data_IF_411097079156
#
_entry.id   IF_411097079156
#
_cell.length_a   1.000
_cell.length_b   1.000
_cell.length_c   1.000
_cell.angle_alpha   90.00
_cell.angle_beta   90.00
_cell.angle_gamma   90.00
#
_symmetry.space_group_name_H-M   'P 1'
#
loop_
_entity.id
_entity.type
_entity.pdbx_description
1 polymer ?
#
# COMPACT_ATOMS: atom_id res chain seq x y z
N UNK A 1 -23.41 24.56 84.23
CA UNK A 1 -23.11 23.37 82.85
C UNK A 1 -23.36 23.73 81.73
N UNK A 2 -22.65 23.65 80.72
CA UNK A 2 -22.56 23.77 79.55
C UNK A 2 -20.90 23.91 78.81
N UNK A 3 -20.49 22.66 78.80
CA UNK A 3 -19.38 22.64 77.90
C UNK A 3 -18.68 20.66 77.50
N UNK A 4 -19.80 20.34 76.85
CA UNK A 4 -19.42 18.89 76.56
C UNK A 4 -20.16 18.42 74.93
N UNK A 5 -20.60 19.60 74.21
CA UNK A 5 -21.43 19.39 73.06
C UNK A 5 -20.40 20.20 71.73
N UNK A 6 -19.60 20.86 71.94
CA UNK A 6 -18.62 21.41 70.74
C UNK A 6 -17.53 20.25 70.16
N UNK A 7 -17.20 19.59 70.53
CA UNK A 7 -15.95 18.65 70.63
C UNK A 7 -16.20 17.99 69.03
N UNK A 8 -17.74 17.15 69.41
CA UNK A 8 -18.31 16.28 68.39
C UNK A 8 -18.54 16.80 67.19
N UNK A 9 -19.29 17.85 66.79
CA UNK A 9 -19.52 18.86 65.63
C UNK A 9 -18.70 19.12 64.86
N UNK A 10 -16.80 19.32 65.86
CA UNK A 10 -15.66 20.00 65.14
C UNK A 10 -15.50 19.20 64.44
N UNK A 11 -14.97 17.65 64.62
CA UNK A 11 -14.52 16.56 64.27
C UNK A 11 -15.08 16.05 63.25
N UNK A 12 -16.65 16.27 63.24
CA UNK A 12 -17.22 15.77 61.90
C UNK A 12 -17.47 16.86 61.07
N UNK A 13 -16.81 17.94 61.44
CA UNK A 13 -16.83 19.39 60.00
C UNK A 13 -15.62 19.15 59.26
N UNK A 14 -14.70 18.84 59.98
CA UNK A 14 -13.20 18.08 59.91
C UNK A 14 -13.45 17.31 58.74
N UNK A 15 -13.84 16.23 59.39
CA UNK A 15 -13.71 14.73 58.39
C UNK A 15 -14.87 15.05 57.38
N UNK A 16 -15.70 16.29 57.03
CA UNK A 16 -16.53 16.33 55.85
C UNK A 16 -15.54 16.90 55.07
N UNK A 17 -14.71 18.13 55.33
CA UNK A 17 -13.92 18.95 54.74
C UNK A 17 -13.16 17.68 53.71
N UNK A 18 -12.36 16.96 54.62
CA UNK A 18 -10.98 16.01 54.41
C UNK A 18 -11.75 15.39 52.93
N UNK A 19 -13.03 14.65 53.26
CA UNK A 19 -13.68 13.67 52.25
C UNK A 19 -13.84 14.34 50.83
N UNK A 20 -13.97 16.21 51.57
CA UNK A 20 -14.56 16.69 49.61
C UNK A 20 -13.55 17.50 49.55
N UNK A 21 -12.64 17.52 50.33
CA UNK A 21 -11.38 17.91 48.83
C UNK A 21 -10.36 16.45 48.93
N UNK A 22 -10.95 15.99 49.21
CA UNK A 22 -9.97 14.40 48.57
C UNK A 22 -11.34 14.54 47.03
N UNK A 23 -12.47 14.27 47.47
CA UNK A 23 -13.11 13.85 46.31
C UNK A 23 -12.88 15.03 45.34
N UNK A 24 -12.69 16.22 45.42
CA UNK A 24 -12.12 17.60 44.37
C UNK A 24 -11.21 16.71 43.91
N UNK A 25 -10.02 16.25 44.30
CA UNK A 25 -8.67 15.73 44.34
C UNK A 25 -8.46 14.39 43.07
N UNK A 26 -9.56 14.13 43.61
CA UNK A 26 -9.64 12.38 42.56
C UNK A 26 -10.35 12.76 41.54
N UNK A 27 -11.76 13.93 41.28
CA UNK A 27 -12.13 14.44 39.94
C UNK A 27 -11.59 15.07 38.91
N UNK A 28 -10.33 15.42 40.03
CA UNK A 28 -9.45 16.68 38.94
C UNK A 28 -8.37 15.44 38.56
N UNK A 29 -8.22 13.93 39.28
CA UNK A 29 -7.13 13.31 38.28
C UNK A 29 -7.99 12.80 37.34
N UNK A 30 -9.16 12.40 37.79
CA UNK A 30 -9.80 11.79 36.87
C UNK A 30 -9.91 12.54 35.04
N UNK A 31 -10.87 13.61 35.45
CA UNK A 31 -10.28 14.60 34.13
C UNK A 31 -8.77 15.01 33.77
N UNK A 32 -7.98 14.77 34.34
CA UNK A 32 -6.72 14.69 33.64
C UNK A 32 -6.67 13.77 32.90
N UNK A 33 -6.74 12.49 33.74
CA UNK A 33 -6.25 11.19 33.13
C UNK A 33 -7.45 10.93 31.75
N UNK A 34 -8.64 11.60 31.91
CA UNK A 34 -9.78 11.33 30.63
C UNK A 34 -8.58 12.13 29.31
N UNK A 35 -8.18 13.63 29.73
CA UNK A 35 -8.12 14.31 29.05
C UNK A 35 -6.73 13.96 28.12
N UNK A 36 -5.89 13.37 29.36
CA UNK A 36 -4.66 12.34 28.49
C UNK A 36 -5.10 11.39 27.39
N UNK A 37 -5.83 10.51 28.12
CA UNK A 37 -6.20 9.73 27.06
C UNK A 37 -6.84 9.34 25.87
N UNK A 38 -7.84 10.99 25.77
CA UNK A 38 -8.19 11.68 24.75
C UNK A 38 -6.84 11.75 23.69
N UNK A 39 -6.11 12.56 24.44
CA UNK A 39 -4.87 13.09 23.43
C UNK A 39 -3.55 11.89 22.60
N UNK A 40 -3.64 10.69 23.71
CA UNK A 40 -3.23 9.29 23.06
C UNK A 40 -3.78 9.03 21.86
N UNK A 41 -5.02 8.80 22.37
CA UNK A 41 -5.92 8.09 21.02
C UNK A 41 -5.71 9.34 19.79
N UNK A 42 -6.28 10.19 19.61
CA UNK A 42 -6.01 11.42 18.87
C UNK A 42 -4.43 11.13 18.59
N UNK A 43 -3.61 11.37 18.97
CA UNK A 43 -2.00 10.83 18.75
C UNK A 43 -2.26 9.34 17.64
N UNK A 44 -2.54 8.55 18.14
CA UNK A 44 -2.25 7.20 17.51
C UNK A 44 -3.70 7.31 16.45
N UNK A 45 -4.73 7.77 16.30
CA UNK A 45 -5.66 7.78 14.69
C UNK A 45 -4.23 8.95 13.68
N UNK A 46 -4.13 9.90 13.83
CA UNK A 46 -3.11 11.02 13.57
C UNK A 46 -2.03 9.75 13.16
N UNK A 47 -1.35 8.94 13.09
CA UNK A 47 -0.40 8.40 13.10
C UNK A 47 -0.86 7.07 12.24
N UNK A 48 -1.79 6.40 12.97
CA UNK A 48 -2.62 5.40 12.06
C UNK A 48 -2.67 6.22 10.66
N UNK A 49 -3.62 7.29 10.62
CA UNK A 49 -3.78 8.06 8.92
C UNK A 49 -3.02 8.31 8.76
N UNK A 50 -1.56 8.56 9.31
CA UNK A 50 -0.15 8.92 8.27
C UNK A 50 0.44 7.39 7.70
N UNK A 51 0.71 5.81 8.20
CA UNK A 51 0.66 5.18 7.94
C UNK A 51 0.19 4.84 6.60
N UNK A 52 -1.29 4.71 7.14
CA UNK A 52 -2.11 4.00 5.58
C UNK A 52 -2.05 5.25 4.48
N UNK A 53 -1.87 6.42 4.57
CA UNK A 53 -1.26 7.44 3.42
C UNK A 53 -0.42 6.89 2.89
N UNK A 54 0.77 6.90 3.36
CA UNK A 54 2.32 6.56 3.04
C UNK A 54 2.02 5.12 2.16
N UNK A 55 1.33 4.09 3.11
CA UNK A 55 0.75 2.85 2.62
C UNK A 55 0.10 2.90 0.77
N UNK A 56 -0.40 3.46 0.87
CA UNK A 56 -1.43 3.64 -0.02
C UNK A 56 -0.72 4.33 -1.32
N UNK A 57 0.48 5.39 -0.90
CA UNK A 57 0.93 5.91 -1.72
C UNK A 57 1.93 5.34 -2.78
N UNK A 58 2.94 4.01 -1.75
CA UNK A 58 3.66 3.06 -2.25
C UNK A 58 3.24 2.15 -3.37
N UNK A 59 1.46 1.56 -3.14
CA UNK A 59 1.35 0.80 -3.31
C UNK A 59 1.43 1.25 -5.05
N UNK A 60 0.52 2.25 -4.95
CA UNK A 60 0.21 3.63 -6.20
C UNK A 60 1.48 3.82 -7.12
N UNK A 61 2.76 3.78 -6.42
CA UNK A 61 4.02 4.47 -7.05
C UNK A 61 4.33 2.73 -7.93
N UNK A 62 4.33 1.91 -6.86
CA UNK A 62 4.51 0.20 -7.14
C UNK A 62 3.53 -0.26 -8.68
N UNK A 63 2.47 0.22 -8.68
CA UNK A 63 1.22 0.06 -9.61
C UNK A 63 1.78 0.38 -10.88
N UNK A 64 2.09 2.16 -10.88
CA UNK A 64 2.57 2.68 -11.90
C UNK A 64 4.43 1.98 -12.52
N UNK A 65 4.93 1.75 -11.38
CA UNK A 65 6.03 1.04 -12.10
C UNK A 65 6.05 -0.21 -12.70
N UNK A 66 5.09 -1.34 -12.22
CA UNK A 66 4.87 -2.59 -12.64
C UNK A 66 4.29 -2.11 -14.16
N UNK A 67 3.30 -0.88 -14.26
CA UNK A 67 2.55 -0.49 -15.68
C UNK A 67 3.78 -0.47 -16.63
N UNK A 68 4.60 0.64 -16.12
CA UNK A 68 5.56 0.76 -17.17
C UNK A 68 6.45 -0.62 -17.46
N UNK A 69 7.02 -1.15 -16.38
CA UNK A 69 7.85 -2.60 -17.03
C UNK A 69 6.85 -3.46 -17.87
N UNK A 70 5.63 -3.88 -17.49
CA UNK A 70 4.50 -4.36 -18.14
C UNK A 70 4.75 -4.23 -19.91
N UNK A 71 4.21 -2.61 -20.06
CA UNK A 71 4.78 -2.32 -21.27
C UNK A 71 6.04 -2.49 -22.17
N UNK A 72 6.87 -1.85 -21.43
CA UNK A 72 8.29 -2.11 -22.02
C UNK A 72 8.14 -3.68 -22.67
N UNK A 73 8.01 -4.71 -21.43
CA UNK A 73 8.01 -6.12 -21.71
C UNK A 73 7.21 -6.64 -22.89
N UNK A 74 6.19 -6.17 -23.39
CA UNK A 74 5.25 -6.15 -24.14
C UNK A 74 6.03 -5.58 -25.21
N UNK A 75 6.76 -4.63 -25.56
CA UNK A 75 6.89 -4.20 -26.57
C UNK A 75 8.11 -4.69 -27.16
N UNK A 76 9.37 -5.23 -26.27
CA UNK A 76 10.14 -6.13 -26.78
C UNK A 76 9.67 -7.09 -26.86
N UNK A 77 8.51 -8.40 -26.48
CA UNK A 77 7.99 -9.73 -27.57
C UNK A 77 8.13 -9.56 -28.53
N UNK A 78 7.00 -8.07 -28.29
CA UNK A 78 6.27 -7.77 -29.90
C UNK A 78 7.06 -7.58 -31.08
N UNK A 79 8.53 -6.94 -30.78
CA UNK A 79 9.50 -6.66 -31.53
C UNK A 79 10.67 -7.79 -31.60
N UNK A 80 10.44 -8.61 -30.52
CA UNK A 80 11.35 -9.81 -31.12
C UNK A 80 10.39 -10.99 -32.15
N UNK A 81 9.09 -11.28 -32.05
CA UNK A 81 8.23 -11.84 -32.17
C UNK A 81 8.48 -11.50 -33.65
N UNK A 82 8.15 -10.07 -34.12
CA UNK A 82 8.43 -10.01 -35.54
C UNK A 82 9.68 -9.80 -36.36
N UNK A 83 10.53 -9.90 -35.73
CA UNK A 83 11.73 -10.02 -35.96
C UNK A 83 12.13 -11.38 -36.60
N UNK A 84 11.87 -12.57 -35.76
CA UNK A 84 11.32 -13.74 -35.83
C UNK A 84 10.39 -14.04 -37.00
N UNK A 85 9.24 -13.37 -37.17
CA UNK A 85 8.32 -13.83 -38.42
C UNK A 85 9.24 -13.31 -39.78
N UNK A 86 9.55 -11.94 -39.54
CA UNK A 86 10.36 -11.58 -40.54
C UNK A 86 11.64 -12.72 -41.24
N UNK A 87 12.17 -13.37 -40.79
CA UNK A 87 13.45 -14.31 -40.51
C UNK A 87 12.85 -15.47 -41.11
N UNK A 88 11.86 -15.80 -40.34
CA UNK A 88 11.10 -16.83 -40.71
C UNK A 88 10.46 -16.76 -42.37
N UNK A 89 10.21 -16.07 -42.61
CA UNK A 89 9.40 -15.46 -43.69
C UNK A 89 10.56 -15.40 -45.10
N UNK A 90 11.81 -14.57 -44.55
CA UNK A 90 12.79 -14.83 -45.79
C UNK A 90 13.37 -16.26 -45.57
N UNK A 91 13.80 -17.03 -45.19
CA UNK A 91 14.00 -18.52 -45.26
C UNK A 91 13.25 -18.74 -46.03
N UNK A 92 11.82 -19.03 -45.83
CA UNK A 92 10.54 -19.90 -46.58
C UNK A 92 11.07 -19.02 -47.93
N UNK A 93 11.16 -18.10 -48.42
CA UNK A 93 11.59 -17.16 -49.63
C UNK A 93 12.58 -18.04 -50.47
N UNK A 94 13.57 -17.70 -49.54
CA UNK A 94 15.20 -18.35 -49.99
C UNK A 94 14.64 -19.70 -50.57
N UNK A 95 13.72 -20.57 -49.74
CA UNK A 95 13.97 -21.88 -49.56
C UNK A 95 12.86 -22.21 -51.46
N UNK A 96 11.88 -21.11 -51.32
CA UNK A 96 11.11 -21.54 -52.04
C UNK A 96 11.68 -21.27 -53.54
N UNK A 97 12.64 -19.92 -53.83
CA UNK A 97 13.24 -19.62 -55.00
C UNK A 97 13.92 -20.89 -55.77
N UNK A 98 14.89 -21.37 -54.11
CA UNK A 98 16.20 -22.43 -54.65
C UNK A 98 15.12 -23.41 -55.52
N UNK A 99 13.85 -24.08 -54.77
CA UNK A 99 12.86 -25.24 -55.28
C UNK A 99 12.38 -24.67 -56.76
N UNK A 100 12.00 -23.55 -57.20
CA UNK A 100 11.87 -22.63 -58.16
C UNK A 100 12.86 -23.16 -59.01
N UNK A 101 14.02 -22.85 -58.96
CA UNK A 101 15.07 -22.87 -59.73
C UNK A 101 15.20 -24.28 -59.81
N UNK A 102 15.29 -25.15 -59.46
CA UNK A 102 15.37 -26.05 -59.31
C UNK A 102 14.72 -27.19 -60.33
N UNK A 103 13.48 -26.75 -60.12
CA UNK A 103 11.82 -27.48 -60.67
C UNK A 103 12.09 -26.55 -62.46
N UNK A 104 12.33 -25.31 -62.92
CA UNK A 104 12.44 -24.85 -64.14
C UNK A 104 13.88 -25.55 -64.46
N UNK A 105 14.60 -25.90 -64.22
CA UNK A 105 16.12 -26.46 -64.64
C UNK A 105 15.68 -27.88 -65.01
N UNK A 106 15.20 -28.65 -63.99
CA UNK A 106 14.43 -30.07 -64.75
C UNK A 106 13.51 -29.67 -65.64
N UNK A 107 12.55 -29.16 -65.84
CA UNK A 107 11.35 -28.94 -66.98
C UNK A 107 12.41 -28.90 -67.83
N UNK A 108 13.19 -27.55 -67.95
CA UNK A 108 13.92 -27.28 -69.35
C UNK A 108 14.57 -28.63 -69.89
N UNK A 109 15.49 -29.31 -68.75
CA UNK A 109 16.24 -30.82 -69.75
C UNK A 109 15.05 -31.59 -70.17
N UNK A 110 13.80 -31.87 -69.74
CA UNK A 110 13.04 -32.77 -69.81
C UNK A 110 11.96 -32.41 -71.19
N UNK A 111 11.92 -31.09 -72.01
CA UNK A 111 11.40 -30.58 -72.40
C UNK A 111 12.33 -30.09 -74.06
N UNK A 112 13.70 -30.32 -74.09
CA UNK A 112 14.71 -29.99 -74.99
C UNK A 112 14.92 -31.19 -75.47
N UNK A 113 14.67 -31.27 -76.66
CA UNK A 113 15.21 -32.61 -77.69
C UNK A 113 16.86 -32.92 -77.84
#
# INVERSE_FOLDING_TARGET
MGKKGGGILDVSSRVLSELASREAALDAQIEAAREQARREVEAAEAEANRILAEAQARAQAMQAEHERQLEAETQQIRNEARARAEEGAQATRQRAQARVQQAAEYILRAVLP
#
